data_IF_529506504319
#
_entry.id   IF_529506504319
#
_cell.length_a   1.000
_cell.length_b   1.000
_cell.length_c   1.000
_cell.angle_alpha   90.00
_cell.angle_beta   90.00
_cell.angle_gamma   90.00
#
_symmetry.space_group_name_H-M   'P 1'
#
loop_
_entity.id
_entity.type
_entity.pdbx_description
1 polymer ?
#
# COMPACT_ATOMS: atom_id res chain seq x y z
N UNK A 1 22.72 -1.55 -11.05
CA UNK A 1 24.48 -0.40 -11.92
C UNK A 1 24.28 -1.17 -13.09
N UNK A 2 24.49 0.05 -14.43
CA UNK A 2 23.58 -0.05 -15.67
C UNK A 2 25.67 0.66 -16.32
N UNK A 3 26.32 -0.13 -17.13
CA UNK A 3 26.85 0.55 -18.14
C UNK A 3 26.76 0.34 -19.54
N UNK A 4 28.25 1.05 -19.67
CA UNK A 4 27.87 1.16 -21.25
C UNK A 4 27.88 -0.28 -22.16
N UNK A 5 26.83 -0.15 -23.53
CA UNK A 5 26.51 -1.34 -23.90
C UNK A 5 28.01 -1.65 -24.92
N UNK A 6 29.10 -0.66 -24.99
CA UNK A 6 29.94 -1.01 -25.26
C UNK A 6 31.45 -0.17 -25.27
N UNK A 7 32.41 -0.83 -24.46
CA UNK A 7 33.92 -0.45 -24.07
C UNK A 7 34.67 1.22 -24.43
N UNK A 8 34.20 0.84 -26.32
CA UNK A 8 34.50 1.98 -26.49
C UNK A 8 33.84 3.05 -27.28
N UNK A 9 32.71 3.16 -26.38
CA UNK A 9 31.46 4.47 -26.21
C UNK A 9 32.26 5.97 -25.48
N UNK A 10 33.33 5.30 -24.65
CA UNK A 10 33.98 6.94 -23.95
C UNK A 10 35.78 6.07 -24.10
N UNK A 11 36.14 6.83 -24.72
CA UNK A 11 37.40 6.82 -25.05
C UNK A 11 38.69 7.78 -24.54
N UNK A 12 39.64 7.51 -23.81
CA UNK A 12 40.62 8.30 -23.17
C UNK A 12 41.88 7.87 -24.39
N UNK A 13 42.16 9.30 -24.73
CA UNK A 13 43.73 9.19 -25.67
C UNK A 13 44.78 10.34 -25.14
N UNK A 14 45.69 9.68 -25.08
CA UNK A 14 47.11 10.66 -24.73
C UNK A 14 47.89 11.12 -25.46
N UNK A 15 48.11 11.75 -25.72
CA UNK A 15 49.14 12.37 -27.25
C UNK A 15 50.12 13.03 -26.53
N UNK A 16 51.31 12.46 -26.71
CA UNK A 16 52.53 13.24 -26.55
C UNK A 16 53.07 13.75 -27.85
N UNK A 17 53.37 15.03 -27.84
CA UNK A 17 54.32 15.47 -28.84
C UNK A 17 55.61 16.26 -28.48
N UNK A 18 56.57 16.02 -29.69
CA UNK A 18 57.93 16.60 -29.12
C UNK A 18 58.69 17.67 -29.22
N UNK A 19 59.39 17.97 -29.39
CA UNK A 19 59.79 19.33 -29.74
C UNK A 19 59.56 19.72 -30.43
N UNK A 20 59.80 19.18 -31.99
CA UNK A 20 59.85 19.93 -33.59
C UNK A 20 58.46 19.58 -33.92
N UNK A 21 57.42 18.84 -32.82
CA UNK A 21 55.81 19.29 -33.09
C UNK A 21 55.44 17.92 -33.70
N UNK A 22 56.74 16.62 -33.90
CA UNK A 22 55.77 15.50 -34.31
C UNK A 22 54.81 15.17 -33.04
N UNK A 23 53.62 14.01 -33.22
CA UNK A 23 52.89 13.69 -32.27
C UNK A 23 52.39 12.27 -32.55
N UNK A 24 52.39 11.61 -31.52
CA UNK A 24 52.31 10.46 -31.37
C UNK A 24 50.76 9.72 -30.08
N UNK A 25 49.81 9.19 -30.35
CA UNK A 25 48.74 9.23 -29.80
C UNK A 25 48.58 7.55 -28.86
N UNK A 26 48.30 7.19 -28.29
CA UNK A 26 47.54 5.80 -27.29
C UNK A 26 46.36 6.07 -27.09
N UNK A 27 44.62 5.30 -27.60
CA UNK A 27 43.93 5.09 -26.73
C UNK A 27 43.27 3.87 -25.95
N UNK A 28 42.64 4.42 -24.93
CA UNK A 28 42.47 3.22 -24.14
C UNK A 28 40.71 3.26 -23.86
N UNK A 29 39.90 2.30 -23.92
CA UNK A 29 38.72 2.22 -23.74
C UNK A 29 38.49 2.23 -22.00
N UNK A 30 37.72 3.70 -22.12
CA UNK A 30 36.99 3.18 -20.71
C UNK A 30 35.59 3.05 -20.63
N UNK A 31 35.10 3.01 -21.25
CA UNK A 31 33.15 3.00 -21.25
C UNK A 31 32.62 2.11 -20.34
N UNK A 32 33.27 0.90 -20.39
CA UNK A 32 33.18 0.12 -19.30
C UNK A 32 34.01 -0.27 -17.76
N UNK A 33 34.59 0.78 -17.47
CA UNK A 33 35.18 1.08 -16.30
C UNK A 33 34.23 2.64 -15.56
N UNK A 34 33.14 2.97 -16.31
CA UNK A 34 32.10 4.03 -16.05
C UNK A 34 30.94 3.11 -15.26
N UNK A 35 30.99 2.77 -13.84
CA UNK A 35 29.66 2.75 -13.05
C UNK A 35 28.65 3.77 -12.73
N UNK A 36 27.53 3.59 -13.56
CA UNK A 36 26.29 4.33 -13.26
C UNK A 36 25.22 3.85 -12.18
N UNK A 37 25.18 4.14 -10.64
CA UNK A 37 24.40 4.09 -9.65
C UNK A 37 23.24 4.58 -10.12
N UNK A 38 22.31 3.39 -9.50
CA UNK A 38 20.54 3.97 -9.82
C UNK A 38 19.87 4.34 -8.67
N UNK A 39 19.19 5.19 -8.28
CA UNK A 39 18.39 5.74 -6.91
C UNK A 39 17.50 5.32 -7.06
N UNK A 40 16.63 4.24 -6.80
CA UNK A 40 15.08 4.10 -6.56
C UNK A 40 14.57 4.26 -5.57
N UNK A 41 13.45 4.41 -5.24
CA UNK A 41 12.31 4.90 -4.70
C UNK A 41 12.23 4.46 -3.10
N UNK A 42 11.67 4.99 -1.98
CA UNK A 42 11.89 4.85 -0.70
C UNK A 42 9.95 4.81 -0.52
N UNK A 43 9.56 4.12 0.51
CA UNK A 43 8.33 4.18 0.93
C UNK A 43 8.34 2.93 2.09
N UNK A 44 7.71 3.99 3.06
CA UNK A 44 7.45 3.72 5.21
C UNK A 44 6.26 3.69 5.72
N UNK A 45 5.88 2.77 6.00
CA UNK A 45 4.84 3.00 6.79
C UNK A 45 4.56 3.06 8.13
N UNK A 46 4.85 4.10 8.83
CA UNK A 46 5.29 4.21 10.55
C UNK A 46 4.19 3.82 11.38
N UNK A 47 2.94 3.13 10.66
CA UNK A 47 2.00 2.92 11.89
C UNK A 47 0.79 3.63 12.61
N UNK A 48 1.08 5.03 12.07
CA UNK A 48 -0.52 5.83 12.83
C UNK A 48 -1.08 6.30 11.94
N UNK A 49 -2.79 5.68 11.78
CA UNK A 49 -3.64 5.64 10.99
C UNK A 49 -4.81 6.60 10.81
N UNK A 50 -5.60 6.77 10.46
CA UNK A 50 -6.98 7.13 10.59
C UNK A 50 -8.15 6.34 11.43
N UNK A 51 -9.08 5.95 12.18
CA UNK A 51 -9.98 4.82 12.17
C UNK A 51 -10.95 5.66 11.02
N UNK A 52 -11.96 4.22 10.88
CA UNK A 52 -13.07 4.12 10.29
C UNK A 52 -14.58 3.75 11.84
N UNK A 53 -15.45 4.26 11.65
CA UNK A 53 -16.18 4.05 12.53
C UNK A 53 -17.47 4.04 11.70
N UNK A 54 -18.72 3.14 11.93
CA UNK A 54 -20.17 2.76 11.19
C UNK A 54 -20.87 2.53 12.43
N UNK A 55 -21.92 2.52 12.15
CA UNK A 55 -22.78 2.46 13.16
C UNK A 55 -24.48 1.76 12.56
N UNK A 56 -24.45 0.52 13.52
CA UNK A 56 -25.93 -0.20 13.21
C UNK A 56 -26.86 0.21 13.00
N UNK A 57 -27.02 1.48 14.07
CA UNK A 57 -28.36 2.61 13.83
C UNK A 57 -29.05 2.48 11.94
N UNK A 58 -27.42 2.88 11.61
CA UNK A 58 -27.78 3.38 9.95
C UNK A 58 -26.88 2.50 9.41
N UNK A 59 -27.21 1.44 8.64
CA UNK A 59 -26.21 0.83 7.92
C UNK A 59 -26.61 1.40 6.19
N UNK A 60 -26.94 2.24 6.16
CA UNK A 60 -26.40 3.31 4.83
C UNK A 60 -25.52 4.25 4.95
N UNK A 61 -24.98 4.69 5.99
CA UNK A 61 -23.82 5.48 6.48
C UNK A 61 -22.68 5.13 6.37
N UNK A 62 -21.40 5.03 5.29
CA UNK A 62 -20.29 5.09 5.44
C UNK A 62 -19.53 5.65 6.07
N UNK A 63 -18.39 5.74 6.65
CA UNK A 63 -17.32 6.44 6.72
C UNK A 63 -15.73 6.48 5.60
N UNK A 64 -15.45 7.60 5.85
CA UNK A 64 -14.40 7.60 4.80
C UNK A 64 -13.24 8.63 5.11
N UNK A 65 -12.10 7.67 5.05
CA UNK A 65 -11.10 8.80 5.88
C UNK A 65 -9.76 8.24 4.95
N UNK A 66 -8.89 9.37 4.91
CA UNK A 66 -7.37 9.19 4.51
C UNK A 66 -6.41 8.48 5.21
N UNK A 67 -6.20 7.77 4.18
CA UNK A 67 -4.67 6.98 4.82
C UNK A 67 -3.44 7.40 4.19
N UNK A 68 -3.17 8.55 3.12
CA UNK A 68 -2.79 8.46 2.38
C UNK A 68 -0.91 9.49 3.30
N UNK A 69 -1.54 10.08 3.74
CA UNK A 69 -0.37 10.74 4.84
C UNK A 69 -0.07 9.78 6.05
N UNK A 70 -0.78 8.43 6.02
CA UNK A 70 0.37 7.11 6.40
C UNK A 70 1.57 6.88 6.34
N UNK A 71 1.86 7.25 4.99
CA UNK A 71 3.19 6.36 4.27
C UNK A 71 3.79 7.52 4.39
N UNK A 72 5.53 7.52 4.36
CA UNK A 72 6.84 8.30 4.10
C UNK A 72 6.81 7.90 2.63
N UNK A 73 6.94 8.71 1.88
CA UNK A 73 7.59 8.42 0.44
C UNK A 73 8.71 9.30 0.03
N UNK A 74 9.55 9.08 -0.73
CA UNK A 74 10.68 9.95 -2.00
C UNK A 74 11.12 9.18 -3.06
N UNK A 75 10.90 9.84 -3.73
CA UNK A 75 11.00 9.04 -5.39
C UNK A 75 12.70 9.14 -5.96
N UNK A 76 13.67 9.29 -4.47
CA UNK A 76 15.00 9.23 -4.81
C UNK A 76 15.53 10.53 -5.75
N UNK A 77 16.54 10.47 -7.18
CA UNK A 77 17.09 11.08 -7.73
C UNK A 77 15.98 11.40 -9.18
N UNK A 78 15.55 10.22 -9.20
CA UNK A 78 14.66 10.05 -10.59
C UNK A 78 13.51 11.37 -10.92
N UNK A 79 13.25 11.05 -9.49
CA UNK A 79 11.90 12.58 -9.33
C UNK A 79 10.97 11.55 -9.62
N UNK A 80 9.99 12.62 -9.34
CA UNK A 80 8.24 12.09 -9.32
C UNK A 80 7.60 11.40 -10.52
N UNK A 81 7.45 10.10 -9.79
CA UNK A 81 6.54 9.51 -10.28
C UNK A 81 4.76 9.02 -10.23
N UNK A 82 4.73 7.83 -9.60
CA UNK A 82 3.35 7.69 -8.90
C UNK A 82 2.97 7.03 -7.82
N UNK A 83 2.39 6.95 -6.78
CA UNK A 83 1.98 6.25 -6.11
C UNK A 83 0.90 5.54 -6.05
N UNK A 84 0.48 4.45 -5.47
CA UNK A 84 -0.67 3.58 -6.05
C UNK A 84 -1.39 2.74 -4.63
N UNK A 85 -2.66 2.87 -4.46
CA UNK A 85 -2.93 2.12 -2.88
C UNK A 85 -3.67 0.84 -3.61
N UNK A 86 -3.46 -0.07 -2.72
CA UNK A 86 -3.99 -1.89 -3.01
C UNK A 86 -4.38 -2.12 -1.65
N UNK A 87 -5.79 -2.37 -1.62
CA UNK A 87 -6.58 -3.38 -0.28
C UNK A 87 -6.03 -4.62 -0.43
N UNK A 88 -5.88 -5.50 0.91
CA UNK A 88 -5.48 -7.14 1.09
C UNK A 88 -5.82 -7.26 2.30
N UNK A 89 -6.01 -8.51 2.45
CA UNK A 89 -6.59 -9.07 3.89
C UNK A 89 -5.56 -10.15 3.78
N UNK A 90 -5.38 -10.94 5.03
CA UNK A 90 -4.38 -12.14 5.91
C UNK A 90 -6.00 -13.11 6.49
N UNK A 91 -5.62 -14.30 6.11
CA UNK A 91 -6.63 -15.46 6.53
C UNK A 91 -6.16 -15.37 8.18
N UNK A 92 -7.82 -15.43 8.50
CA UNK A 92 -7.62 -15.70 9.31
C UNK A 92 -8.88 -15.25 10.96
N UNK A 93 -9.48 -15.52 11.44
CA UNK A 93 -10.51 -15.18 12.14
C UNK A 93 -10.86 -13.85 12.54
N UNK A 94 -12.04 -12.81 12.05
CA UNK A 94 -12.37 -12.04 12.14
C UNK A 94 -12.49 -11.46 14.03
N UNK A 95 -13.53 -12.36 14.42
CA UNK A 95 -13.64 -12.39 15.57
C UNK A 95 -15.09 -11.59 15.77
N UNK A 96 -15.39 -11.41 14.53
CA UNK A 96 -16.66 -10.59 13.84
C UNK A 96 -17.65 -12.17 13.77
N UNK A 97 -19.07 -11.98 13.93
CA UNK A 97 -20.33 -12.83 14.20
C UNK A 97 -21.57 -11.91 13.49
N UNK A 98 -21.78 -12.41 12.70
CA UNK A 98 -23.40 -11.55 11.47
C UNK A 98 -24.32 -11.54 12.29
N UNK A 99 -25.01 -10.89 12.73
CA UNK A 99 -26.42 -10.84 14.04
C UNK A 99 -27.68 -11.96 13.30
N UNK A 100 -27.20 -11.46 12.34
CA UNK A 100 -28.81 -12.31 11.25
C UNK A 100 -28.64 -13.81 11.08
N UNK A 101 -27.39 -14.03 10.94
CA UNK A 101 -27.09 -15.36 10.34
C UNK A 101 -26.21 -16.45 11.44
N UNK A 102 -25.85 -15.51 12.57
CA UNK A 102 -24.91 -16.17 13.51
C UNK A 102 -23.93 -16.82 13.06
N UNK A 103 -23.30 -16.56 11.73
CA UNK A 103 -22.26 -17.26 11.03
C UNK A 103 -20.96 -16.25 11.35
N UNK A 104 -19.73 -16.96 11.57
CA UNK A 104 -18.74 -16.15 11.89
C UNK A 104 -18.06 -15.27 10.18
N UNK A 105 -17.35 -14.35 10.38
CA UNK A 105 -17.70 -12.89 9.08
C UNK A 105 -16.08 -13.47 8.84
N UNK A 106 -15.73 -13.96 7.57
CA UNK A 106 -14.48 -14.44 6.57
C UNK A 106 -14.49 -13.40 5.46
N UNK A 107 -13.46 -12.88 5.45
CA UNK A 107 -12.50 -11.76 4.63
C UNK A 107 -12.31 -13.12 3.60
N UNK A 108 -12.74 -11.80 2.09
CA UNK A 108 -12.38 -11.78 1.23
C UNK A 108 -11.74 -11.00 0.06
N UNK A 109 -11.08 -11.06 -1.01
CA UNK A 109 -10.71 -9.97 -1.85
C UNK A 109 -11.51 -10.50 -3.26
N UNK A 110 -12.33 -8.95 -3.59
CA UNK A 110 -13.39 -9.15 -4.49
C UNK A 110 -13.17 -7.84 -5.20
N UNK A 111 -12.36 -7.99 -7.11
CA UNK A 111 -12.81 -6.78 -7.82
C UNK A 111 -11.96 -5.67 -6.99
N UNK A 112 -10.70 -6.04 -6.20
CA UNK A 112 -9.97 -4.90 -5.38
C UNK A 112 -10.27 -4.07 -3.92
N UNK A 113 -11.58 -4.67 -3.53
CA UNK A 113 -12.09 -4.73 -2.25
C UNK A 113 -12.44 -5.46 -1.17
N UNK A 114 -11.73 -5.17 -0.22
CA UNK A 114 -11.78 -6.29 1.14
C UNK A 114 -13.43 -6.36 1.54
N UNK A 115 -14.23 -7.68 1.22
CA UNK A 115 -15.36 -7.94 1.56
C UNK A 115 -15.72 -8.89 2.73
N UNK A 116 -15.77 -8.59 3.67
CA UNK A 116 -16.43 -9.80 5.03
C UNK A 116 -18.00 -10.20 4.71
N UNK A 117 -17.90 -11.58 4.19
CA UNK A 117 -19.39 -12.44 4.21
C UNK A 117 -19.45 -13.26 6.14
N UNK A 118 -20.75 -13.22 5.77
CA UNK A 118 -21.09 -14.16 6.82
C UNK A 118 -21.24 -15.40 6.29
N UNK A 119 -20.10 -16.35 6.91
CA UNK A 119 -19.61 -17.68 6.63
C UNK A 119 -19.34 -17.35 5.30
N UNK A 120 -18.38 -18.65 4.28
CA UNK A 120 -18.11 -18.75 3.12
C UNK A 120 -18.81 -18.68 1.86
N UNK A 121 -18.94 -17.57 1.17
CA UNK A 121 -20.34 -17.29 -0.04
C UNK A 121 -21.53 -16.70 0.59
N UNK A 122 -21.69 -16.29 2.07
CA UNK A 122 -22.76 -15.95 2.50
C UNK A 122 -23.00 -14.47 1.81
N UNK A 123 -24.10 -13.29 2.90
CA UNK A 123 -24.04 -12.18 3.23
C UNK A 123 -22.78 -11.46 3.20
N UNK A 124 -23.42 -9.87 2.15
CA UNK A 124 -22.11 -9.19 2.48
C UNK A 124 -22.30 -8.49 3.92
N UNK A 125 -21.48 -8.48 5.00
CA UNK A 125 -21.42 -7.97 6.06
C UNK A 125 -21.08 -6.15 6.40
N UNK A 126 -19.91 -6.58 5.87
CA UNK A 126 -18.88 -5.01 5.44
C UNK A 126 -18.33 -5.12 4.04
N UNK A 127 -17.76 -3.77 3.51
CA UNK A 127 -16.84 -3.82 2.95
C UNK A 127 -15.76 -2.82 2.80
N UNK A 128 -14.37 -3.10 2.60
CA UNK A 128 -13.65 -1.70 2.52
C UNK A 128 -13.13 -1.52 1.21
N UNK A 129 -13.31 -0.27 0.62
CA UNK A 129 -12.97 0.01 -0.75
C UNK A 129 -11.48 1.01 -0.20
N UNK A 130 -10.96 1.54 -1.25
CA UNK A 130 -9.94 2.73 -1.16
C UNK A 130 -9.79 3.14 -3.00
N UNK A 131 -9.49 4.44 -2.92
CA UNK A 131 -9.24 5.23 -4.40
C UNK A 131 -8.59 5.43 -4.61
N UNK A 132 -8.07 5.88 -5.40
CA UNK A 132 -6.62 6.39 -6.23
C UNK A 132 -5.82 7.12 -5.46
N UNK A 133 -6.36 8.42 -4.37
CA UNK A 133 -5.77 9.09 -3.42
C UNK A 133 -5.41 8.12 -2.34
N UNK A 134 -5.82 7.20 -1.76
CA UNK A 134 -5.65 6.58 -0.58
C UNK A 134 -6.52 6.78 0.46
N UNK A 135 -7.72 7.25 -0.01
CA UNK A 135 -8.93 7.59 0.93
C UNK A 135 -9.57 5.82 1.18
N UNK A 136 -9.58 4.96 2.50
CA UNK A 136 -10.50 4.29 2.83
C UNK A 136 -11.91 4.01 3.16
N UNK A 137 -12.51 3.39 2.41
CA UNK A 137 -14.41 3.71 3.19
C UNK A 137 -14.28 2.32 3.42
N UNK A 138 -15.28 2.71 4.79
CA UNK A 138 -15.87 1.33 5.61
C UNK A 138 -17.40 1.71 5.16
N UNK A 139 -17.80 0.67 4.77
CA UNK A 139 -19.34 0.30 4.40
C UNK A 139 -19.98 -1.21 5.20
N UNK A 140 -21.03 -0.86 6.44
CA UNK A 140 -21.44 -2.20 6.75
C UNK A 140 -23.00 -2.35 6.45
N UNK A 141 -23.11 -3.42 5.81
CA UNK A 141 -24.76 -3.87 5.01
C UNK A 141 -25.48 -4.40 6.19
N UNK A 142 -25.26 -5.21 7.10
CA UNK A 142 -25.50 -6.18 8.32
C UNK A 142 -24.63 -5.93 9.46
N UNK A 143 -25.49 -6.18 10.61
CA UNK A 143 -25.38 -6.08 11.77
C UNK A 143 -24.56 -6.96 12.30
N UNK A 144 -23.16 -6.66 13.39
CA UNK A 144 -22.44 -7.57 13.90
C UNK A 144 -23.36 -7.70 15.81
N UNK A 145 -22.03 -9.37 15.71
CA UNK A 145 -22.69 -9.69 17.26
C UNK A 145 -21.88 -8.71 18.11
N UNK A 146 -22.30 -7.94 19.26
CA UNK A 146 -21.47 -7.54 20.23
C UNK A 146 -21.36 -7.93 21.62
N UNK A 147 -20.05 -8.04 22.34
CA UNK A 147 -20.15 -8.29 23.68
C UNK A 147 -20.97 -8.41 24.69
N UNK A 148 -21.92 -7.43 24.80
CA UNK A 148 -23.02 -7.05 25.90
C UNK A 148 -24.03 -6.11 25.44
N UNK A 149 -24.96 -5.66 25.87
CA UNK A 149 -26.07 -5.03 25.64
C UNK A 149 -26.06 -3.44 25.78
N UNK A 150 -24.63 -2.67 25.50
CA UNK A 150 -24.65 -1.43 25.86
C UNK A 150 -24.73 -1.04 24.33
N UNK A 151 -25.75 -0.29 24.12
CA UNK A 151 -26.34 0.38 22.91
C UNK A 151 -25.58 0.98 21.62
N UNK A 152 -24.12 1.11 22.12
CA UNK A 152 -23.33 1.76 21.69
C UNK A 152 -21.64 1.37 21.86
N UNK A 153 -21.60 0.24 21.94
CA UNK A 153 -20.57 -0.84 21.98
C UNK A 153 -19.50 -0.68 20.64
N UNK A 154 -18.37 -0.66 20.62
CA UNK A 154 -17.49 -0.91 19.39
C UNK A 154 -16.92 -1.71 19.60
N UNK A 155 -16.83 -2.36 18.16
CA UNK A 155 -15.88 -3.76 17.93
C UNK A 155 -15.35 -3.76 16.66
N UNK A 156 -14.19 -4.58 16.69
CA UNK A 156 -13.40 -4.37 15.54
C UNK A 156 -12.71 -5.54 14.99
N UNK A 157 -12.18 -5.80 14.25
CA UNK A 157 -11.21 -6.89 14.20
C UNK A 157 -10.55 -7.16 15.04
N UNK A 158 -9.89 -8.53 15.02
CA UNK A 158 -9.58 -9.69 16.40
C UNK A 158 -7.53 -9.05 16.27
N UNK A 159 -7.19 -8.66 14.97
CA UNK A 159 -6.07 -8.32 14.88
C UNK A 159 -5.80 -7.57 13.86
N UNK A 160 -4.78 -6.74 13.99
CA UNK A 160 -4.91 -5.38 12.91
C UNK A 160 -4.51 -5.13 11.60
N UNK A 161 -3.17 -6.63 11.41
CA UNK A 161 -2.80 -7.23 10.22
C UNK A 161 -4.34 -8.09 9.43
N UNK A 162 -5.26 -8.32 9.77
CA UNK A 162 -6.58 -8.96 9.00
C UNK A 162 -6.63 -8.37 7.75
N UNK A 163 -6.92 -6.64 7.94
CA UNK A 163 -6.78 -5.86 6.41
C UNK A 163 -5.87 -4.85 6.61
N UNK A 164 -5.23 -5.04 5.33
CA UNK A 164 -3.92 -3.87 4.89
C UNK A 164 -4.42 -3.26 3.72
N UNK A 165 -3.61 -2.21 4.27
CA UNK A 165 -3.51 -1.10 2.70
C UNK A 165 -1.82 -1.19 2.33
N UNK A 166 -1.77 -1.64 1.19
CA UNK A 166 -0.50 -0.96 0.47
C UNK A 166 -0.07 -0.07 -0.30
N UNK A 167 0.57 0.75 -0.21
CA UNK A 167 1.15 1.85 -1.26
C UNK A 167 2.60 1.43 -1.84
N UNK A 168 2.32 1.46 -3.59
CA UNK A 168 3.44 1.39 -4.11
C UNK A 168 3.98 2.51 -4.96
N UNK A 169 5.35 3.08 -4.73
CA UNK A 169 5.47 4.52 -5.32
C UNK A 169 6.50 3.51 -6.29
N UNK A 170 6.45 4.70 -7.61
CA UNK A 170 6.78 4.22 -8.63
C UNK A 170 7.52 5.55 -9.14
N UNK A 171 9.34 5.55 -9.21
CA UNK A 171 9.50 7.11 -10.12
C UNK A 171 9.61 7.23 -11.51
N UNK A 172 10.52 7.83 -12.17
CA UNK A 172 10.26 8.51 -13.76
C UNK A 172 11.07 7.68 -14.91
N UNK A 173 11.83 6.38 -13.98
CA UNK A 173 12.48 5.63 -15.47
C UNK A 173 12.23 4.00 -14.34
N UNK A 174 11.02 4.09 -13.46
CA UNK A 174 10.46 2.95 -13.41
C UNK A 174 10.35 2.04 -12.40
N UNK A 175 11.81 2.45 -11.72
CA UNK A 175 11.91 1.91 -10.34
C UNK A 175 10.87 1.87 -9.03
N UNK A 176 10.53 0.94 -8.15
CA UNK A 176 9.48 0.58 -7.68
C UNK A 176 9.69 0.47 -6.15
N UNK A 177 8.97 0.55 -5.13
CA UNK A 177 9.11 0.41 -3.54
C UNK A 177 7.84 0.37 -2.82
N UNK A 178 7.42 -0.59 -2.21
CA UNK A 178 5.99 -0.57 -1.40
C UNK A 178 6.39 -0.33 0.43
N UNK A 179 4.91 -0.25 0.92
CA UNK A 179 4.80 -0.16 2.44
C UNK A 179 3.95 -0.94 2.30
N UNK A 180 3.36 -1.41 3.25
CA UNK A 180 2.23 -2.21 4.19
C UNK A 180 1.89 -1.71 5.23
N UNK A 181 0.56 -1.00 5.73
CA UNK A 181 -0.12 -0.73 6.61
C UNK A 181 -1.09 -1.69 6.65
N UNK A 182 -1.25 -2.18 8.15
CA UNK A 182 -2.02 -3.02 9.14
C UNK A 182 -3.55 -1.72 9.35
N UNK A 183 -4.52 -2.37 9.12
CA UNK A 183 -5.18 -1.40 9.68
C UNK A 183 -6.72 -1.98 9.89
N UNK A 184 -6.83 -3.58 10.58
CA UNK A 184 -7.64 -4.59 10.76
C UNK A 184 -8.86 -3.67 12.19
N UNK A 185 -7.78 -3.27 12.72
CA UNK A 185 -8.46 -2.78 14.22
C UNK A 185 -8.98 -0.99 14.26
N UNK A 186 -8.20 -0.70 12.78
CA UNK A 186 -9.19 0.54 12.91
C UNK A 186 -10.25 0.56 12.19
N UNK A 187 -10.90 -0.47 11.71
CA UNK A 187 -11.83 -0.49 11.19
C UNK A 187 -13.41 -0.69 12.64
N UNK A 188 -14.31 0.00 13.23
CA UNK A 188 -15.66 0.17 14.30
C UNK A 188 -16.46 -0.22 13.84
N UNK A 189 -17.31 -1.09 14.19
CA UNK A 189 -18.57 -1.54 14.07
C UNK A 189 -19.27 -0.98 15.55
N UNK A 190 -20.55 -0.07 15.99
CA UNK A 190 -20.90 0.33 16.75
C UNK A 190 -22.15 -0.63 17.15
N UNK A 191 -22.57 -0.47 18.24
CA UNK A 191 -23.81 -1.58 18.15
C UNK A 191 -25.01 -0.26 17.68
N UNK A 192 -26.30 -1.16 17.57
CA UNK A 192 -27.38 -0.36 17.71
C UNK A 192 -28.13 -1.41 18.74
N UNK A 193 -28.61 -0.67 20.01
CA UNK A 193 -29.16 -1.56 21.22
C UNK A 193 -30.49 -1.64 20.89
N UNK A 194 -31.21 -2.56 21.67
CA UNK A 194 -32.73 -2.67 21.40
C UNK A 194 -33.30 -1.47 21.69
N UNK A 195 -34.66 -0.97 20.42
CA UNK A 195 -35.24 0.14 20.07
C UNK A 195 -36.71 -0.41 21.23
#
# INVERSE_FOLDING_TARGET
>A
PVSLNADNLVTLTATITDKDGDSSAATLNIGQNLTFLDDGPTISAPGASNSLTVDETVLATNDTQSFAGAFTSSYGADGAGAITYALGFNAGATGLVDTASGQAVVLSLEAGQVVGRAGIGGAIVFTVTTDASGNVTLDQQRAVVHPTANPNEPVSLNADNLVTLTATITDKDGDSSAATLNIGQNLTFLDDGPT
#
